data_IF_207028976182
#
_entry.id   IF_207028976182
#
_cell.length_a   1.000
_cell.length_b   1.000
_cell.length_c   1.000
_cell.angle_alpha   90.00
_cell.angle_beta   90.00
_cell.angle_gamma   90.00
#
_symmetry.space_group_name_H-M   'P 1'
#
loop_
_entity.id
_entity.type
_entity.pdbx_description
1 polymer ?
#
# COMPACT_ATOMS: atom_id res chain seq x y z
N UNK A 1 16.97 -38.32 15.09
CA UNK A 1 15.69 -38.39 14.90
C UNK A 1 16.06 -38.51 13.07
N UNK A 2 15.59 -39.60 12.38
CA UNK A 2 16.16 -40.06 10.82
C UNK A 2 15.13 -39.40 10.35
N UNK A 3 15.94 -38.17 9.18
CA UNK A 3 15.01 -37.50 7.83
C UNK A 3 14.98 -38.97 6.93
N UNK A 4 13.36 -39.15 6.42
CA UNK A 4 13.27 -39.68 5.23
C UNK A 4 14.51 -39.78 3.91
N UNK A 5 14.45 -40.49 2.82
CA UNK A 5 14.98 -40.79 1.53
C UNK A 5 14.78 -39.41 0.79
N UNK A 6 13.28 -39.23 1.01
CA UNK A 6 11.85 -38.21 0.25
C UNK A 6 12.67 -36.93 0.95
N UNK A 7 13.06 -36.94 2.36
CA UNK A 7 12.80 -35.70 2.55
C UNK A 7 14.57 -35.18 2.45
N UNK A 8 15.59 -36.17 2.48
CA UNK A 8 17.35 -35.47 1.68
C UNK A 8 16.99 -35.38 0.45
N UNK A 9 16.10 -35.91 -0.57
CA UNK A 9 16.32 -35.72 -1.68
C UNK A 9 15.65 -34.22 -1.71
N UNK A 10 14.17 -34.18 -1.47
CA UNK A 10 13.60 -32.68 -1.36
C UNK A 10 14.55 -31.63 -0.70
N UNK A 11 15.50 -31.53 0.81
CA UNK A 11 16.35 -31.13 0.83
C UNK A 11 17.50 -30.54 0.09
N UNK A 12 18.52 -31.55 -1.22
CA UNK A 12 19.39 -31.09 -1.81
C UNK A 12 18.35 -31.13 -3.17
N UNK A 13 17.03 -31.03 -3.25
CA UNK A 13 16.90 -30.20 -4.26
C UNK A 13 16.65 -28.84 -4.45
N UNK A 14 16.36 -28.45 -2.73
CA UNK A 14 16.35 -27.02 -2.24
C UNK A 14 17.59 -26.19 -2.45
N UNK A 15 18.58 -27.01 -2.54
CA UNK A 15 20.01 -26.19 -2.37
C UNK A 15 21.15 -26.25 -3.81
N UNK A 16 20.25 -26.11 -4.98
CA UNK A 16 20.47 -26.14 -5.95
C UNK A 16 19.68 -25.02 -7.43
N UNK A 17 19.50 -24.00 -6.83
CA UNK A 17 18.28 -23.34 -7.72
C UNK A 17 19.52 -21.98 -8.44
N UNK A 18 19.90 -21.98 -9.39
CA UNK A 18 20.44 -20.75 -10.01
C UNK A 18 19.85 -19.30 -10.02
N UNK A 19 18.49 -19.74 -10.14
CA UNK A 19 17.84 -18.64 -10.24
C UNK A 19 17.60 -18.20 -8.51
N UNK A 20 17.57 -18.89 -7.62
CA UNK A 20 17.07 -18.52 -6.65
C UNK A 20 18.50 -17.91 -5.62
N UNK A 21 19.72 -18.25 -5.81
CA UNK A 21 20.82 -17.76 -5.83
C UNK A 21 21.43 -16.51 -6.59
N UNK A 22 20.66 -16.42 -8.04
CA UNK A 22 20.62 -15.01 -8.20
C UNK A 22 19.93 -14.15 -7.80
N UNK A 23 18.57 -14.31 -6.85
CA UNK A 23 17.98 -13.51 -6.06
C UNK A 23 18.71 -13.25 -4.87
N UNK A 24 19.57 -13.97 -4.31
CA UNK A 24 19.76 -14.14 -2.77
C UNK A 24 20.79 -13.23 -3.36
N UNK A 25 21.70 -13.37 -4.59
CA UNK A 25 23.06 -12.67 -4.38
C UNK A 25 22.43 -11.01 -4.85
N UNK A 26 21.45 -10.66 -5.30
CA UNK A 26 20.60 -9.75 -5.86
C UNK A 26 20.31 -9.09 -4.75
N UNK A 27 19.89 -9.46 -3.80
CA UNK A 27 19.39 -8.95 -2.09
C UNK A 27 20.77 -8.74 -1.38
N UNK A 28 21.57 -9.42 -1.38
CA UNK A 28 22.76 -9.27 -1.07
C UNK A 28 23.63 -8.12 -1.82
N UNK A 29 23.51 -7.43 -2.33
CA UNK A 29 23.84 -6.32 -3.03
C UNK A 29 23.42 -5.34 -3.08
N UNK A 30 22.12 -5.37 -2.59
CA UNK A 30 21.05 -4.30 -2.17
C UNK A 30 21.62 -3.95 -0.77
N UNK A 31 21.25 -5.01 0.05
CA UNK A 31 21.57 -4.65 1.67
C UNK A 31 22.92 -6.10 2.19
N UNK A 32 24.42 -5.12 2.47
CA UNK A 32 25.38 -5.62 2.56
C UNK A 32 24.82 -6.48 4.27
N UNK A 33 24.22 -5.96 5.30
CA UNK A 33 24.12 -6.32 6.27
C UNK A 33 23.39 -6.95 6.72
N UNK A 34 22.49 -7.84 5.48
CA UNK A 34 21.62 -8.66 5.34
C UNK A 34 22.52 -10.12 6.37
N UNK A 35 21.30 -10.85 7.42
CA UNK A 35 21.89 -11.58 8.01
C UNK A 35 21.25 -13.36 7.93
N UNK A 36 21.74 -14.16 6.97
CA UNK A 36 20.97 -15.50 6.78
C UNK A 36 20.69 -15.96 8.01
N UNK A 37 19.61 -16.28 8.14
CA UNK A 37 18.54 -16.91 9.73
C UNK A 37 18.85 -18.70 9.06
N UNK A 38 18.20 -18.98 7.82
CA UNK A 38 18.30 -20.17 7.53
C UNK A 38 18.22 -20.32 6.28
N UNK A 39 18.23 -21.02 5.25
CA UNK A 39 18.61 -21.66 3.51
C UNK A 39 17.56 -20.86 3.01
N UNK A 40 16.16 -20.37 3.81
CA UNK A 40 15.12 -19.77 2.73
C UNK A 40 14.45 -18.48 3.59
N UNK A 41 15.26 -17.82 4.65
CA UNK A 41 15.12 -16.78 5.43
C UNK A 41 16.19 -15.81 6.02
N UNK A 42 16.01 -14.84 5.44
CA UNK A 42 16.93 -13.53 5.63
C UNK A 42 16.63 -12.64 6.27
N UNK A 43 17.23 -11.92 7.47
CA UNK A 43 16.79 -10.68 8.25
C UNK A 43 17.76 -9.48 7.19
N UNK A 44 17.30 -8.77 6.96
CA UNK A 44 17.66 -7.07 6.55
C UNK A 44 17.44 -6.04 8.17
N UNK A 45 18.55 -6.02 8.73
CA UNK A 45 18.08 -4.70 9.70
C UNK A 45 18.34 -3.42 8.94
N UNK A 46 17.12 -2.79 9.40
CA UNK A 46 17.24 -1.13 8.62
C UNK A 46 16.75 0.01 9.97
N UNK A 47 17.11 0.88 9.78
CA UNK A 47 16.51 2.13 10.71
C UNK A 47 15.63 3.27 9.68
N UNK A 48 14.75 3.54 10.08
CA UNK A 48 14.06 4.63 9.09
C UNK A 48 14.45 6.08 9.71
N UNK A 49 14.46 6.79 8.56
CA UNK A 49 14.84 8.03 9.25
C UNK A 49 13.57 8.81 9.65
N UNK A 50 12.33 8.77 9.35
CA UNK A 50 11.48 8.84 9.88
C UNK A 50 11.59 8.74 11.03
N UNK A 51 11.85 7.67 11.47
CA UNK A 51 11.86 6.96 13.37
C UNK A 51 12.96 6.45 13.67
N UNK A 52 13.74 7.46 14.30
CA UNK A 52 15.53 7.98 14.66
C UNK A 52 15.31 7.19 16.11
N UNK A 53 16.32 6.06 16.57
CA UNK A 53 16.41 5.28 17.59
C UNK A 53 15.64 4.01 17.50
N UNK A 54 14.94 4.12 16.50
CA UNK A 54 14.56 2.78 16.44
C UNK A 54 15.04 1.45 15.63
N UNK A 55 15.43 0.55 15.85
CA UNK A 55 15.95 -0.62 14.82
C UNK A 55 14.94 -1.88 14.15
N UNK A 56 14.66 -1.65 13.01
CA UNK A 56 13.71 -2.31 12.51
C UNK A 56 14.30 -3.64 11.55
N UNK A 57 13.37 -5.18 11.51
CA UNK A 57 14.03 -6.11 10.41
C UNK A 57 13.47 -6.28 9.85
N UNK A 58 13.40 -6.09 8.23
CA UNK A 58 12.68 -6.91 7.06
C UNK A 58 12.99 -8.52 7.34
N UNK A 59 12.38 -8.99 7.31
CA UNK A 59 12.71 -10.74 7.52
C UNK A 59 12.17 -11.61 5.83
N UNK A 60 12.75 -11.65 5.07
CA UNK A 60 12.40 -12.15 3.81
C UNK A 60 12.81 -13.96 4.00
N UNK A 61 10.89 -14.55 4.04
CA UNK A 61 10.68 -15.64 3.93
C UNK A 61 10.81 -16.40 2.17
N UNK A 62 11.43 -17.24 2.12
CA UNK A 62 10.71 -17.86 0.59
C UNK A 62 10.04 -19.11 0.50
N UNK A 63 8.74 -19.30 -0.49
CA UNK A 63 8.38 -20.44 -0.98
C UNK A 63 8.83 -21.47 -0.99
N UNK A 64 7.68 -22.70 -0.78
CA UNK A 64 8.57 -24.16 -1.55
C UNK A 64 8.45 -23.61 -2.70
N UNK A 65 9.56 -23.70 -3.34
CA UNK A 65 9.69 -23.49 -4.80
C UNK A 65 10.72 -22.18 -5.64
N UNK A 66 10.53 -21.45 -4.80
CA UNK A 66 11.15 -20.20 -4.93
C UNK A 66 12.52 -19.68 -5.88
N UNK A 67 12.27 -19.00 -6.93
CA UNK A 67 11.45 -18.44 -7.00
C UNK A 67 10.53 -18.96 -8.76
N UNK A 68 10.90 -19.87 -9.07
CA UNK A 68 9.76 -20.62 -10.29
C UNK A 68 8.41 -21.19 -10.15
N UNK A 69 7.67 -21.37 -8.75
CA UNK A 69 6.55 -21.70 -8.26
C UNK A 69 5.59 -20.07 -8.71
N UNK A 70 6.18 -18.99 -8.86
CA UNK A 70 5.39 -17.88 -8.82
C UNK A 70 4.92 -16.64 -8.06
N UNK A 71 4.94 -18.02 -6.65
CA UNK A 71 4.82 -17.28 -5.49
C UNK A 71 5.80 -15.88 -5.01
N UNK A 72 5.07 -14.72 -4.89
CA UNK A 72 6.53 -14.06 -4.36
C UNK A 72 6.86 -14.18 -2.59
N UNK A 73 8.23 -13.97 -2.76
CA UNK A 73 9.09 -13.99 -0.98
C UNK A 73 7.59 -13.22 -0.13
N UNK A 74 7.91 -13.81 1.05
CA UNK A 74 7.17 -13.22 2.19
C UNK A 74 7.77 -12.02 2.83
N UNK A 75 7.08 -11.24 2.76
CA UNK A 75 8.34 -10.15 3.77
C UNK A 75 7.23 -9.96 5.03
N UNK A 76 8.02 -10.18 6.04
CA UNK A 76 7.56 -10.04 7.57
C UNK A 76 8.90 -8.58 8.16
N UNK A 77 7.94 -7.84 9.11
CA UNK A 77 8.51 -6.91 9.85
C UNK A 77 8.73 -7.07 11.43
N UNK A 78 9.72 -7.09 11.83
CA UNK A 78 9.88 -6.88 12.89
C UNK A 78 11.00 -5.64 13.74
N UNK A 79 10.07 -5.21 15.31
CA UNK A 79 9.47 -6.01 15.84
C UNK A 79 7.84 -6.23 15.61
N UNK A 80 7.39 -7.30 15.43
CA UNK A 80 5.98 -7.51 15.19
C UNK A 80 4.70 -6.68 16.15
N UNK A 81 5.05 -6.27 17.46
CA UNK A 81 4.40 -5.10 17.90
C UNK A 81 4.45 -3.92 16.77
N UNK A 82 4.72 -3.86 15.45
CA UNK A 82 4.75 -2.71 15.24
C UNK A 82 3.42 -2.96 13.95
N UNK A 83 2.70 -1.67 14.07
CA UNK A 83 1.44 -1.69 13.06
C UNK A 83 1.37 -0.64 11.79
N UNK A 84 1.43 -1.14 10.88
CA UNK A 84 1.62 -0.21 9.52
C UNK A 84 0.27 -0.37 8.72
N UNK A 85 -0.88 0.51 7.72
CA UNK A 85 -1.26 0.08 6.86
C UNK A 85 -0.92 -1.07 5.62
N UNK A 86 0.58 -0.95 5.21
CA UNK A 86 1.06 -2.12 4.64
C UNK A 86 0.63 -3.52 5.16
N UNK A 87 0.93 -3.75 6.37
CA UNK A 87 1.08 -4.94 7.09
C UNK A 87 0.03 -5.92 7.92
N UNK A 88 -0.31 -7.16 7.90
CA UNK A 88 -1.41 -7.79 8.43
C UNK A 88 -0.96 -8.03 9.75
N UNK A 89 -2.28 -8.37 10.73
CA UNK A 89 -1.96 -8.66 11.97
C UNK A 89 -1.25 -9.28 12.54
N UNK A 90 0.07 -10.43 11.89
CA UNK A 90 1.18 -10.88 11.96
C UNK A 90 2.15 -10.30 11.52
N UNK A 91 2.26 -8.77 10.82
CA UNK A 91 3.17 -8.07 10.76
C UNK A 91 3.98 -8.63 8.99
N UNK A 92 2.79 -9.30 8.26
CA UNK A 92 3.28 -9.88 6.96
C UNK A 92 2.99 -8.84 6.37
N UNK A 93 3.82 -8.26 5.50
CA UNK A 93 3.44 -7.19 3.91
C UNK A 93 2.60 -7.50 3.22
N UNK A 94 1.02 -7.23 2.77
CA UNK A 94 0.39 -7.25 2.05
C UNK A 94 0.96 -7.83 0.64
N UNK A 95 0.47 -8.49 -0.75
CA UNK A 95 1.37 -8.56 -1.93
C UNK A 95 0.72 -7.30 -2.40
N UNK A 96 -0.66 -6.49 -2.44
CA UNK A 96 -0.78 -5.35 -2.67
C UNK A 96 -0.44 -4.02 -2.37
N UNK A 97 0.28 -4.11 -1.62
CA UNK A 97 1.03 -3.07 -0.88
C UNK A 97 2.30 -2.10 -1.60
N UNK A 98 2.86 -3.55 -2.36
CA UNK A 98 3.72 -2.59 -3.78
C UNK A 98 3.63 -4.03 -4.89
N UNK A 99 3.19 -3.22 -5.76
CA UNK A 99 3.71 -3.61 -7.59
C UNK A 99 4.26 -5.04 -7.65
N UNK A 100 5.31 -4.85 -7.03
CA UNK A 100 6.65 -5.94 -7.35
C UNK A 100 6.00 -7.08 -7.00
N UNK A 101 5.51 -7.27 -5.59
CA UNK A 101 5.27 -8.27 -5.04
C UNK A 101 3.59 -9.17 -5.42
N UNK A 102 2.44 -8.24 -6.02
CA UNK A 102 1.20 -8.55 -6.65
C UNK A 102 1.89 -8.86 -8.04
N UNK A 103 2.57 -8.57 -8.39
CA UNK A 103 3.57 -9.18 -10.41
C UNK A 103 4.29 -9.55 -9.86
N UNK A 104 4.43 -10.34 -9.20
CA UNK A 104 6.00 -11.28 -9.01
C UNK A 104 6.05 -12.32 -10.22
N UNK A 105 7.38 -12.44 -10.52
CA UNK A 105 8.34 -13.12 -11.87
C UNK A 105 9.16 -13.42 -11.66
N UNK A 106 10.01 -14.25 -12.57
CA UNK A 106 11.49 -14.86 -12.39
C UNK A 106 12.70 -13.80 -12.64
N UNK A 107 12.17 -12.35 -13.76
CA UNK A 107 12.67 -11.63 -14.03
C UNK A 107 12.65 -10.54 -12.86
N UNK A 108 11.59 -10.89 -11.66
CA UNK A 108 11.69 -9.78 -10.97
C UNK A 108 12.66 -9.14 -9.52
N UNK A 109 13.16 -8.42 -9.36
CA UNK A 109 14.21 -8.04 -8.52
C UNK A 109 14.53 -7.94 -6.86
N UNK A 110 14.61 -9.32 -6.09
CA UNK A 110 14.23 -9.71 -4.86
C UNK A 110 14.66 -8.22 -4.22
N UNK A 111 15.99 -7.63 -4.31
CA UNK A 111 16.35 -6.51 -3.54
C UNK A 111 15.79 -5.28 -3.69
N UNK A 112 15.73 -5.07 -5.06
CA UNK A 112 14.89 -3.91 -5.23
C UNK A 112 13.10 -4.05 -4.76
N UNK A 113 12.65 -5.03 -4.36
CA UNK A 113 11.62 -5.12 -4.08
C UNK A 113 11.45 -4.55 -2.25
N UNK A 114 12.62 -5.36 -1.78
CA UNK A 114 12.78 -5.09 -0.31
C UNK A 114 12.97 -3.60 0.41
N UNK A 115 14.11 -3.01 -1.28
CA UNK A 115 14.40 -1.99 -0.91
C UNK A 115 13.10 -1.36 -1.05
N UNK A 116 12.39 -0.97 -2.03
CA UNK A 116 10.94 0.12 -2.24
C UNK A 116 10.06 -0.40 -1.39
N UNK A 117 9.98 -1.42 -0.32
CA UNK A 117 8.90 -1.87 0.63
C UNK A 117 9.78 -1.32 1.81
N UNK A 118 11.06 -1.20 2.36
CA UNK A 118 11.80 -0.29 3.39
C UNK A 118 11.47 1.08 3.24
N UNK A 119 11.55 1.92 1.98
CA UNK A 119 10.92 2.91 1.47
C UNK A 119 9.66 3.41 1.77
N UNK A 120 8.67 2.23 1.69
CA UNK A 120 7.48 2.87 1.79
C UNK A 120 6.82 2.75 3.11
N UNK A 121 7.66 1.79 4.39
CA UNK A 121 7.51 1.93 5.63
C UNK A 121 8.41 3.83 5.98
N UNK A 122 9.52 4.32 5.33
CA UNK A 122 9.31 5.39 5.66
C UNK A 122 8.83 6.42 5.51
N UNK A 123 7.72 6.31 4.23
CA UNK A 123 6.85 7.47 4.29
C UNK A 123 5.74 6.75 5.14
N UNK A 124 5.13 5.66 5.52
CA UNK A 124 3.80 5.38 6.39
C UNK A 124 4.91 4.25 7.66
N UNK A 125 5.46 5.02 8.58
CA UNK A 125 6.30 4.65 9.51
C UNK A 125 5.48 3.80 10.32
N UNK A 126 5.65 2.56 10.77
CA UNK A 126 5.37 1.46 11.75
C UNK A 126 5.21 2.23 13.00
N UNK A 127 3.58 2.04 13.58
CA UNK A 127 3.66 2.90 15.06
C UNK A 127 3.40 1.43 16.13
N UNK A 128 3.82 1.43 17.32
CA UNK A 128 4.00 0.12 18.27
C UNK A 128 2.51 0.00 18.74
N UNK A 129 2.17 -1.21 18.56
CA UNK A 129 0.42 -1.83 18.81
C UNK A 129 0.22 -1.47 20.16
N UNK A 130 -0.14 0.00 20.85
CA UNK A 130 -0.52 0.51 21.93
C UNK A 130 0.35 1.91 22.31
N UNK A 131 0.78 2.53 21.53
CA UNK A 131 0.99 3.71 21.07
C UNK A 131 -0.12 4.56 20.70
N UNK A 132 -1.11 4.21 20.79
CA UNK A 132 -2.17 5.13 19.93
C UNK A 132 -2.75 5.64 21.15
N UNK A 133 -2.54 7.55 21.12
CA UNK A 133 -3.26 8.18 21.43
C UNK A 133 -4.83 7.87 20.79
N UNK A 134 -5.59 7.66 21.82
CA UNK A 134 -7.31 7.31 21.30
C UNK A 134 -7.70 7.88 19.95
N UNK A 135 -6.90 8.79 18.95
CA UNK A 135 -7.53 8.99 17.74
C UNK A 135 -7.03 8.48 16.51
N UNK A 136 -7.84 7.42 16.16
CA UNK A 136 -7.57 6.60 14.61
C UNK A 136 -8.55 5.13 14.81
N UNK A 137 -9.62 5.17 15.50
CA UNK A 137 -10.06 3.82 14.43
C UNK A 137 -10.19 4.19 12.91
N UNK A 138 -10.42 3.35 12.00
CA UNK A 138 -10.26 3.26 11.07
C UNK A 138 -11.87 2.88 10.76
N UNK A 139 -13.10 3.74 10.10
CA UNK A 139 -14.05 3.58 9.40
C UNK A 139 -14.20 2.25 8.94
N UNK A 140 -15.14 1.19 9.11
CA UNK A 140 -15.54 0.12 8.50
C UNK A 140 -16.39 0.90 7.73
N UNK A 141 -16.25 0.24 6.58
CA UNK A 141 -16.80 0.62 5.25
C UNK A 141 -18.60 1.04 5.27
N UNK A 142 -18.68 2.07 4.46
CA UNK A 142 -19.75 2.95 3.83
C UNK A 142 -20.78 1.56 2.89
N UNK A 143 -21.80 1.10 3.13
CA UNK A 143 -23.02 0.47 2.16
C UNK A 143 -23.33 1.65 0.98
N UNK A 144 -23.38 1.04 -0.08
CA UNK A 144 -23.19 1.47 -1.78
C UNK A 144 -24.69 1.72 -1.75
N UNK A 145 -25.33 2.55 -1.97
CA UNK A 145 -26.76 2.71 -2.45
C UNK A 145 -27.16 1.68 -4.16
N UNK A 146 -27.54 1.02 -3.93
CA UNK A 146 -28.58 0.32 -5.41
C UNK A 146 -29.54 0.27 -5.05
N UNK A 147 -30.37 0.85 -5.37
CA UNK A 147 -31.70 1.23 -5.71
C UNK A 147 -32.31 -0.24 -6.57
N UNK A 148 -33.17 -1.30 -6.19
CA UNK A 148 -34.09 -2.04 -6.71
C UNK A 148 -35.01 -2.39 -6.03
N UNK A 149 -35.90 -2.63 -6.42
CA UNK A 149 -37.46 -2.53 -5.55
C UNK A 149 -37.70 -4.75 -5.77
N UNK A 150 -38.17 -5.60 -5.02
CA UNK A 150 -38.64 -6.84 -5.31
C UNK A 150 -38.97 -7.36 -3.57
N UNK A 151 -40.19 -7.30 -2.89
CA UNK A 151 -40.54 -8.18 -1.52
C UNK A 151 -40.19 -9.62 -1.79
N UNK A 152 -40.75 -9.66 0.03
CA UNK A 152 -41.00 -10.88 0.68
C UNK A 152 -39.83 -11.43 1.06
N UNK A 153 -40.34 -12.18 2.45
CA UNK A 153 -40.12 -11.82 3.74
C UNK A 153 -39.22 -12.32 5.05
N UNK A 154 -38.69 -11.94 6.01
CA UNK A 154 -38.68 -12.01 7.55
C UNK A 154 -38.29 -13.50 7.38
N UNK A 155 -36.62 -13.51 8.09
CA UNK A 155 -36.22 -13.85 8.85
C UNK A 155 -35.35 -13.06 9.97
N UNK A 156 -35.60 -12.81 10.79
CA UNK A 156 -34.32 -12.18 11.70
C UNK A 156 -33.50 -13.04 11.93
N UNK A 157 -31.79 -12.90 12.85
CA UNK A 157 -31.56 -12.99 13.01
C UNK A 157 -30.46 -12.47 14.51
N UNK A 158 -30.91 -13.24 15.69
CA UNK A 158 -30.34 -12.54 16.48
C UNK A 158 -29.17 -11.17 16.91
N UNK A 159 -29.45 -10.19 17.65
CA UNK A 159 -28.65 -9.65 18.16
C UNK A 159 -27.76 -9.66 19.42
N UNK A 160 -25.85 -10.08 18.64
CA UNK A 160 -25.17 -10.08 19.73
C UNK A 160 -24.84 -8.79 20.36
N UNK A 161 -24.97 -8.63 21.31
CA UNK A 161 -24.83 -7.13 21.82
C UNK A 161 -23.17 -7.55 21.97
N UNK A 162 -22.26 -6.75 21.29
CA UNK A 162 -21.18 -6.74 21.83
C UNK A 162 -21.14 -5.44 22.72
N UNK A 163 -20.40 -5.58 24.07
CA UNK A 163 -20.73 -4.41 25.26
C UNK A 163 -20.14 -2.69 24.27
N UNK A 164 -20.64 -1.74 25.13
CA UNK A 164 -20.17 -1.13 24.59
C UNK A 164 -18.45 -0.67 25.23
N UNK A 165 -17.77 -0.16 24.60
CA UNK A 165 -16.18 0.31 24.73
C UNK A 165 -16.29 0.71 25.73
N UNK A 166 -16.08 0.44 27.26
CA UNK A 166 -15.67 0.95 28.90
C UNK A 166 -15.21 2.37 28.19
N UNK A 167 -16.06 3.21 28.29
CA UNK A 167 -15.74 4.56 29.43
C UNK A 167 -14.96 4.36 30.23
N UNK A 168 -13.83 4.62 30.18
CA UNK A 168 -12.94 5.06 31.41
C UNK A 168 -13.98 5.24 32.61
N UNK A 169 -14.06 4.56 33.71
CA UNK A 169 -15.07 4.40 34.86
C UNK A 169 -14.17 4.65 35.71
N UNK A 170 -13.11 6.10 35.67
CA UNK A 170 -12.90 6.51 36.64
C UNK A 170 -14.21 6.99 37.78
N UNK A 171 -14.80 5.91 38.58
CA UNK A 171 -15.72 6.27 39.48
C UNK A 171 -15.48 7.85 39.99
N UNK A 172 -16.20 8.86 40.18
CA UNK A 172 -15.25 9.74 40.73
C UNK A 172 -15.39 8.91 41.98
N UNK A 173 -14.02 9.00 42.78
CA UNK A 173 -13.67 8.75 44.09
C UNK A 173 -14.11 9.75 44.87
N UNK A 174 -15.81 9.33 45.53
CA UNK A 174 -16.07 9.58 46.07
C UNK A 174 -15.78 9.68 47.69
N UNK A 175 -14.86 10.47 48.37
CA UNK A 175 -14.84 10.30 49.53
C UNK A 175 -15.08 9.87 50.59
N UNK A 176 -15.22 8.32 51.35
CA UNK A 176 -15.40 7.99 52.31
C UNK A 176 -15.99 9.02 53.57
N UNK A 177 -17.19 8.95 53.92
CA UNK A 177 -17.70 9.58 55.63
C UNK A 177 -16.60 9.39 56.24
N UNK A 178 -16.28 10.38 56.90
CA UNK A 178 -16.05 9.91 58.48
C UNK A 178 -16.72 9.30 59.49
N UNK A 179 -16.66 8.35 60.06
CA UNK A 179 -17.44 7.89 60.95
C UNK A 179 -17.44 8.64 62.75
N UNK A 180 -16.74 9.63 62.32
CA UNK A 180 -16.70 10.78 63.75
C UNK A 180 -16.18 12.39 62.91
N UNK A 181 -16.87 13.23 63.24
CA UNK A 181 -16.51 14.77 63.08
C UNK A 181 -15.99 15.25 64.36
N UNK A 182 -14.68 15.50 64.60
CA UNK A 182 -14.36 15.93 66.13
C UNK A 182 -13.92 17.41 65.47
N UNK A 183 -14.77 18.06 64.82
CA UNK A 183 -15.23 19.68 64.19
C UNK A 183 -16.55 19.94 65.31
N UNK A 184 -17.32 18.79 65.33
CA UNK A 184 -18.28 19.33 65.97
C UNK A 184 -18.33 19.35 67.42
N UNK A 185 -17.66 18.31 68.06
CA UNK A 185 -16.95 18.52 69.50
C UNK A 185 -16.43 19.60 69.72
N UNK A 186 -16.19 20.58 69.05
CA UNK A 186 -15.73 21.39 69.56
C UNK A 186 -16.31 22.57 69.53
N UNK A 187 -18.03 22.68 69.21
CA UNK A 187 -18.79 23.48 69.39
C UNK A 187 -19.55 23.28 70.95
N UNK A 188 -20.10 24.47 71.22
CA UNK A 188 -20.78 24.60 72.27
C UNK A 188 -22.01 24.06 71.97
N UNK A 189 -22.89 24.00 73.19
CA UNK A 189 -24.25 23.26 73.12
C UNK A 189 -25.31 24.46 72.22
N UNK A 190 -25.03 25.71 72.21
CA UNK A 190 -25.73 26.90 71.85
C UNK A 190 -25.68 27.08 70.51
N UNK A 191 -24.46 26.73 69.80
CA UNK A 191 -23.84 26.58 68.68
C UNK A 191 -24.51 25.72 67.56
N UNK A 192 -24.35 24.51 68.37
CA UNK A 192 -24.95 22.97 67.91
C UNK A 192 -26.78 22.91 67.96
N UNK A 193 -27.42 24.22 68.42
CA UNK A 193 -28.21 23.85 68.94
C UNK A 193 -29.08 24.90 66.94
N UNK A 194 -27.83 26.17 67.28
CA UNK A 194 -28.12 26.78 66.04
C UNK A 194 -27.80 26.11 65.08
N UNK A 195 -26.68 25.46 64.60
CA UNK A 195 -26.77 25.05 63.38
C UNK A 195 -27.55 23.29 63.16
N UNK A 196 -28.11 23.23 64.14
CA UNK A 196 -30.13 22.05 63.75
C UNK A 196 -30.87 23.21 63.55
N UNK A 197 -31.33 24.01 63.79
CA UNK A 197 -32.02 25.20 63.53
C UNK A 197 -32.09 26.21 62.12
N UNK A 198 -30.54 26.53 62.18
CA UNK A 198 -30.67 27.16 60.89
C UNK A 198 -30.10 26.45 60.09
N UNK A 199 -30.58 26.26 58.58
CA UNK A 199 -29.86 25.76 57.40
C UNK A 199 -29.00 26.35 56.97
N UNK A 200 -28.99 27.70 56.74
CA UNK A 200 -27.78 28.35 56.45
C UNK A 200 -26.58 28.23 57.09
N UNK A 201 -26.65 28.44 58.44
CA UNK A 201 -25.33 28.04 59.96
C UNK A 201 -25.06 26.85 59.45
N UNK A 202 -25.96 25.73 59.17
CA UNK A 202 -25.32 24.73 59.07
C UNK A 202 -24.69 24.35 57.65
N UNK A 203 -25.14 24.92 56.54
CA UNK A 203 -24.43 24.98 55.02
C UNK A 203 -23.01 25.57 55.18
N UNK A 204 -22.95 26.89 56.05
CA UNK A 204 -21.53 27.58 56.26
C UNK A 204 -20.81 26.46 56.88
N UNK A 205 -21.53 25.98 58.17
CA UNK A 205 -20.21 25.10 58.69
C UNK A 205 -20.12 23.58 57.60
N UNK A 206 -20.76 23.00 56.75
CA UNK A 206 -20.46 21.70 56.46
C UNK A 206 -19.46 22.24 54.84
N UNK A 207 -19.39 23.71 54.24
CA UNK A 207 -18.51 23.97 53.75
C UNK A 207 -16.97 24.54 54.22
N UNK A 208 -17.12 24.79 55.28
CA UNK A 208 -15.88 24.63 56.33
C UNK A 208 -15.26 22.96 56.22
N UNK A 209 -16.08 21.89 56.27
CA UNK A 209 -15.18 20.52 56.30
C UNK A 209 -14.12 20.56 54.82
N UNK A 210 -12.78 19.98 55.65
CA UNK A 210 -11.73 19.48 54.83
C UNK A 210 -12.10 19.00 53.50
N UNK A 211 -13.12 17.74 54.16
CA UNK A 211 -13.32 16.91 52.79
C UNK A 211 -14.67 17.39 51.77
N UNK A 212 -15.28 18.14 52.41
CA UNK A 212 -16.16 18.98 51.58
C UNK A 212 -15.28 19.62 50.16
N UNK A 213 -14.58 20.40 51.17
CA UNK A 213 -13.56 22.01 50.08
C UNK A 213 -12.75 20.57 49.14
N UNK A 214 -12.09 19.54 49.84
CA UNK A 214 -11.23 18.74 48.77
C UNK A 214 -12.88 17.79 47.67
N UNK A 215 -13.53 17.67 48.17
CA UNK A 215 -14.83 16.87 47.12
C UNK A 215 -15.06 18.09 45.85
N UNK A 216 -14.67 19.52 46.63
CA UNK A 216 -15.70 20.65 45.73
C UNK A 216 -14.13 20.83 44.17
N UNK A 217 -13.38 21.29 45.39
CA UNK A 217 -11.92 21.71 44.43
C UNK A 217 -11.56 20.52 43.66
N UNK A 218 -11.72 18.77 43.77
CA UNK A 218 -11.38 17.89 42.73
C UNK A 218 -12.69 18.37 41.53
N UNK A 219 -14.09 18.29 41.81
CA UNK A 219 -15.42 18.65 40.91
C UNK A 219 -14.86 19.89 39.83
N UNK A 220 -14.63 20.79 40.62
CA UNK A 220 -14.01 21.79 40.36
C UNK A 220 -12.27 22.15 39.10
N UNK A 221 -11.82 21.13 39.46
CA UNK A 221 -10.67 20.41 38.63
C UNK A 221 -11.14 19.29 37.65
N UNK A 222 -11.89 18.69 37.93
CA UNK A 222 -12.36 17.63 36.65
C UNK A 222 -12.99 18.38 35.93
N UNK A 223 -14.20 19.48 35.77
CA UNK A 223 -14.99 20.50 35.43
C UNK A 223 -13.77 21.16 34.15
N UNK A 224 -12.61 21.53 34.48
CA UNK A 224 -11.62 22.49 34.47
C UNK A 224 -10.88 21.76 33.18
N UNK A 225 -10.37 20.69 33.59
CA UNK A 225 -10.02 19.52 32.49
C UNK A 225 -10.60 18.89 31.34
N UNK A 226 -11.85 19.22 31.51
CA UNK A 226 -12.92 18.54 30.63
C UNK A 226 -13.10 19.46 29.75
N UNK A 227 -13.50 20.71 30.28
CA UNK A 227 -13.78 21.91 29.26
C UNK A 227 -12.07 22.38 28.17
N UNK A 228 -10.98 22.17 29.06
CA UNK A 228 -9.92 22.10 28.18
C UNK A 228 -9.32 21.36 27.20
N UNK A 229 -10.32 19.92 28.01
CA UNK A 229 -10.09 18.49 26.46
C UNK A 229 -11.44 18.66 25.67
N UNK A 230 -12.41 19.32 25.99
CA UNK A 230 -12.98 19.51 24.99
C UNK A 230 -13.01 20.29 23.93
N UNK A 231 -12.09 21.73 24.36
CA UNK A 231 -11.99 22.83 23.28
C UNK A 231 -10.73 22.13 22.65
N UNK A 232 -9.66 21.39 23.06
CA UNK A 232 -8.83 20.80 22.37
C UNK A 232 -9.30 19.97 21.13
N UNK A 233 -10.41 18.81 21.39
CA UNK A 233 -11.13 18.16 20.81
C UNK A 233 -11.46 18.91 19.42
N UNK A 234 -11.78 19.88 20.23
CA UNK A 234 -12.47 21.33 18.46
C UNK A 234 -11.72 21.06 17.73
N UNK A 235 -10.85 22.15 18.05
CA UNK A 235 -9.79 22.49 17.59
C UNK A 235 -8.84 21.35 16.58
N UNK A 236 -8.85 20.54 17.29
CA UNK A 236 -8.41 18.87 16.59
C UNK A 236 -9.00 18.45 15.27
N UNK A 237 -10.03 18.94 15.75
CA UNK A 237 -11.58 18.17 14.53
C UNK A 237 -11.69 18.81 13.57
N UNK A 238 -11.03 20.79 13.41
CA UNK A 238 -11.56 21.21 12.42
C UNK A 238 -9.82 21.21 11.44
N UNK A 239 -8.71 20.97 12.34
CA UNK A 239 -7.60 20.72 12.07
C UNK A 239 -7.58 19.51 10.84
N UNK A 240 -8.20 18.25 11.34
CA UNK A 240 -8.34 17.18 10.43
C UNK A 240 -9.15 17.40 9.20
N UNK A 241 -10.02 18.44 10.00
CA UNK A 241 -11.03 18.63 8.54
C UNK A 241 -10.26 19.57 7.50
N UNK A 242 -9.36 20.65 7.58
CA UNK A 242 -8.22 21.05 6.94
C UNK A 242 -8.04 20.17 5.91
N UNK A 243 -6.57 19.19 6.80
CA UNK A 243 -6.23 17.82 6.43
C UNK A 243 -6.61 17.04 5.20
N UNK A 244 -7.88 17.10 5.22
CA UNK A 244 -8.04 15.84 4.74
C UNK A 244 -8.79 16.31 3.73
N UNK A 245 -9.36 17.75 3.44
CA UNK A 245 -9.96 18.49 2.03
C UNK A 245 -8.43 18.74 1.23
N UNK A 246 -7.24 19.30 2.36
CA UNK A 246 -5.95 19.31 1.42
C UNK A 246 -5.27 17.90 0.88
N UNK A 247 -5.45 16.95 1.63
CA UNK A 247 -5.20 15.32 1.09
C UNK A 247 -6.14 15.15 -0.35
N UNK A 248 -7.54 15.44 -0.06
CA UNK A 248 -8.16 15.35 -1.03
C UNK A 248 -8.26 15.97 -2.33
N UNK A 249 -7.44 17.37 -2.12
CA UNK A 249 -7.17 18.54 -3.70
C UNK A 249 -5.65 17.71 -3.80
N UNK A 250 -4.68 17.17 -3.77
CA UNK A 250 -3.98 16.79 -3.49
C UNK A 250 -3.98 15.16 -4.41
N UNK A 251 -5.00 14.40 -4.15
CA UNK A 251 -5.58 13.30 -4.65
C UNK A 251 -5.43 13.50 -6.17
N UNK A 252 -6.79 14.12 -6.00
CA UNK A 252 -7.56 14.80 -7.27
C UNK A 252 -6.51 15.36 -8.22
N UNK A 253 -5.49 16.10 -7.38
CA UNK A 253 -4.62 17.10 -8.70
C UNK A 253 -3.27 15.40 -9.19
N UNK A 254 -3.00 14.53 -8.46
CA UNK A 254 -2.04 12.99 -8.76
C UNK A 254 -2.87 12.67 -9.94
N UNK A 255 -4.42 12.55 -9.69
CA UNK A 255 -5.16 11.50 -10.52
C UNK A 255 -5.42 12.16 -12.17
N UNK A 256 -4.78 13.50 -11.71
CA UNK A 256 -5.34 14.66 -13.50
C UNK A 256 -4.07 14.24 -13.73
N UNK A 257 -2.89 14.73 -13.16
CA UNK A 257 -1.41 14.30 -13.67
C UNK A 257 -1.35 12.72 -14.11
N UNK A 258 -1.60 11.82 -13.48
CA UNK A 258 -1.38 10.62 -14.17
C UNK A 258 -2.06 10.52 -15.18
N UNK A 259 -3.20 10.44 -15.47
CA UNK A 259 -3.92 10.27 -16.78
C UNK A 259 -3.71 11.33 -17.80
N UNK A 260 -2.88 12.97 -17.49
CA UNK A 260 -2.12 13.52 -18.80
C UNK A 260 -0.62 12.77 -19.14
N UNK A 261 -0.12 12.24 -18.33
CA UNK A 261 0.94 11.37 -18.58
C UNK A 261 0.65 9.98 -18.91
N UNK A 262 0.25 9.11 -18.81
CA UNK A 262 -0.64 8.23 -19.65
C UNK A 262 -0.87 8.52 -20.75
N UNK A 263 -1.52 9.57 -20.88
CA UNK A 263 -2.27 9.96 -22.33
C UNK A 263 -0.38 10.61 -23.14
N UNK A 264 0.39 11.09 -22.54
CA UNK A 264 1.62 11.41 -23.06
C UNK A 264 2.53 10.42 -23.58
N UNK A 265 2.53 9.03 -22.61
CA UNK A 265 3.05 7.97 -23.07
C UNK A 265 2.20 6.90 -24.08
N UNK A 266 0.90 6.97 -23.95
CA UNK A 266 0.44 6.58 -25.02
C UNK A 266 1.04 7.46 -26.66
N UNK A 267 0.51 8.24 -26.93
CA UNK A 267 0.93 9.21 -27.54
C UNK A 267 2.53 8.84 -28.25
N UNK A 268 3.17 8.74 -27.32
CA UNK A 268 4.55 8.59 -27.50
C UNK A 268 4.78 7.13 -28.15
N UNK A 269 4.49 6.39 -27.77
CA UNK A 269 4.45 5.19 -27.96
C UNK A 269 3.98 4.79 -29.12
N UNK A 270 2.91 5.29 -29.89
CA UNK A 270 2.57 5.30 -31.21
C UNK A 270 3.27 6.18 -32.15
N UNK A 271 3.64 7.43 -31.42
CA UNK A 271 4.96 8.12 -32.56
C UNK A 271 6.04 6.51 -33.13
N UNK A 272 6.45 6.14 -31.37
CA UNK A 272 7.66 5.18 -31.12
C UNK A 272 7.06 4.24 -32.40
N UNK A 273 6.37 3.56 -32.15
CA UNK A 273 5.74 2.30 -32.97
C UNK A 273 5.85 2.72 -34.70
N UNK A 274 5.48 3.86 -35.02
CA UNK A 274 5.46 3.81 -35.87
C UNK A 274 6.79 4.46 -36.68
N UNK A 275 7.76 4.88 -36.17
CA UNK A 275 9.41 5.54 -36.47
C UNK A 275 10.64 4.77 -35.64
N UNK A 276 10.19 3.38 -35.21
CA UNK A 276 10.55 2.76 -34.97
C UNK A 276 11.51 1.84 -35.95
N UNK A 277 12.47 1.44 -35.58
CA UNK A 277 13.63 0.43 -37.15
C UNK A 277 12.39 -0.75 -37.49
N UNK A 278 11.86 -1.58 -36.16
CA UNK A 278 10.81 -2.83 -36.71
C UNK A 278 9.86 -2.21 -37.03
N UNK A 279 8.80 -0.71 -36.58
CA UNK A 279 7.96 -0.23 -37.23
C UNK A 279 8.30 -0.30 -38.94
N UNK A 280 9.44 0.61 -39.19
CA UNK A 280 9.93 0.67 -40.84
C UNK A 280 10.04 -0.59 -41.17
N UNK A 281 10.61 -1.70 -41.08
CA UNK A 281 11.16 -2.64 -41.52
C UNK A 281 9.72 -3.24 -42.12
N UNK A 282 8.66 -3.43 -40.76
CA UNK A 282 7.45 -4.04 -41.12
C UNK A 282 6.75 -3.10 -42.09
N UNK A 283 6.44 -1.45 -42.08
CA UNK A 283 5.81 -1.24 -43.34
C UNK A 283 6.98 -1.27 -44.63
N UNK A 284 7.92 -1.79 -45.02
CA UNK A 284 8.88 -1.88 -45.82
C UNK A 284 8.04 -2.98 -46.61
N UNK A 285 8.06 -4.22 -45.85
CA UNK A 285 7.38 -5.38 -46.04
C UNK A 285 6.05 -5.54 -46.50
N UNK A 286 5.47 -4.74 -46.32
CA UNK A 286 3.67 -4.61 -47.15
C UNK A 286 4.00 -3.68 -48.59
N UNK A 287 5.14 -2.48 -48.78
CA UNK A 287 5.32 -2.21 -49.72
C UNK A 287 5.65 -3.19 -50.98
N UNK A 288 6.95 -4.23 -50.20
CA UNK A 288 7.75 -5.02 -51.12
C UNK A 288 6.36 -6.04 -51.49
N UNK A 289 5.96 -6.14 -50.72
CA UNK A 289 4.36 -7.16 -50.95
C UNK A 289 3.19 -6.36 -52.11
N UNK A 290 3.05 -5.53 -51.82
CA UNK A 290 2.52 -4.58 -52.32
C UNK A 290 2.72 -4.92 -54.12
N UNK A 291 3.76 -4.04 -54.65
CA UNK A 291 5.17 -3.95 -55.79
C UNK A 291 4.65 -5.21 -56.37
N UNK A 292 4.87 -6.54 -55.55
CA UNK A 292 4.72 -8.14 -56.31
C UNK A 292 3.49 -8.46 -56.56
N UNK A 293 2.20 -7.96 -55.82
CA UNK A 293 0.85 -8.23 -56.28
C UNK A 293 1.09 -7.60 -57.28
N UNK A 294 1.07 -6.03 -57.75
CA UNK A 294 1.02 -5.13 -58.81
C UNK A 294 1.63 -5.92 -59.71
N UNK A 295 2.78 -6.75 -59.53
CA UNK A 295 3.37 -7.38 -60.69
C UNK A 295 2.69 -8.33 -61.31
N UNK A 296 2.23 -8.89 -60.55
CA UNK A 296 1.29 -10.20 -60.65
C UNK A 296 0.14 -10.00 -61.55
N UNK A 297 -0.21 -9.19 -60.56
CA UNK A 297 -1.72 -8.59 -61.63
C UNK A 297 -1.28 -8.29 -63.16
N UNK A 298 -0.10 -7.25 -63.22
CA UNK A 298 0.22 -6.97 -64.45
C UNK A 298 0.33 -8.23 -65.64
N UNK A 299 1.04 -9.18 -64.97
CA UNK A 299 1.29 -10.50 -65.73
C UNK A 299 -0.13 -11.43 -65.88
N UNK A 300 -1.04 -11.06 -64.91
CA UNK A 300 -2.54 -11.96 -65.53
C UNK A 300 -3.24 -10.65 -66.45
N UNK A 301 -3.04 -9.83 -66.13
CA UNK A 301 -3.11 -8.91 -67.37
C UNK A 301 -3.01 -8.97 -68.89
N UNK A 302 -1.54 -9.12 -68.58
CA UNK A 302 -0.78 -10.14 -70.16
C UNK A 302 -1.77 -11.02 -70.66
N UNK A 303 -1.86 -11.87 -69.75
CA UNK A 303 -2.22 -13.55 -69.87
C UNK A 303 -3.76 -13.61 -70.74
N UNK A 304 -4.30 -12.22 -69.84
CA UNK A 304 -5.70 -12.24 -70.54
C UNK A 304 -5.97 -11.30 -72.14
N UNK A 305 -4.94 -11.12 -72.50
CA UNK A 305 -4.28 -10.26 -73.33
C UNK A 305 -5.34 -8.62 -73.36
N UNK A 306 -5.33 -8.06 -71.78
CA UNK A 306 -5.87 -6.38 -71.50
C UNK A 306 -4.70 -5.73 -71.94
N UNK A 307 -3.29 -5.92 -72.20
CA UNK A 307 -2.06 -5.17 -72.42
C UNK A 307 -1.66 -5.61 -73.53
N UNK A 308 -0.83 -5.24 -74.40
CA UNK A 308 0.01 -5.62 -75.42
C UNK A 308 1.64 -6.05 -74.68
N UNK A 309 2.52 -6.56 -75.77
CA UNK A 309 3.87 -6.95 -75.08
C UNK A 309 4.93 -5.56 -74.59
N UNK A 310 4.83 -4.61 -75.74
CA UNK A 310 5.67 -3.40 -75.19
C UNK A 310 5.29 -2.88 -74.00
N UNK A 311 3.87 -2.85 -73.70
CA UNK A 311 3.15 -1.57 -72.75
C UNK A 311 3.67 -2.88 -71.50
N UNK A 312 3.24 -3.94 -71.36
CA UNK A 312 3.83 -4.76 -70.21
C UNK A 312 5.01 -5.38 -69.40
N UNK A 313 5.85 -5.34 -70.94
CA UNK A 313 7.20 -5.40 -70.60
C UNK A 313 7.68 -4.29 -69.78
N UNK A 314 7.17 -2.85 -70.22
CA UNK A 314 7.66 -1.51 -69.72
C UNK A 314 7.22 -1.42 -68.60
N UNK A 315 5.87 -1.72 -68.30
CA UNK A 315 4.73 -1.71 -66.80
C UNK A 315 5.56 -2.94 -65.94
N UNK A 316 5.64 -4.22 -66.24
CA UNK A 316 6.52 -4.88 -65.52
C UNK A 316 7.96 -4.96 -65.11
N UNK A 317 8.67 -4.15 -65.72
CA UNK A 317 10.36 -4.01 -65.40
C UNK A 317 10.22 -2.82 -64.20
N UNK A 318 9.30 -2.42 -64.77
CA UNK A 318 9.16 -0.66 -63.90
C UNK A 318 8.87 -1.27 -62.15
N UNK A 319 7.53 -2.27 -61.82
CA UNK A 319 7.18 -2.68 -60.95
C UNK A 319 8.32 -3.66 -60.27
N UNK A 320 8.92 -4.30 -60.94
CA UNK A 320 9.73 -5.35 -60.32
C UNK A 320 11.15 -4.56 -60.24
N UNK A 321 11.63 -3.11 -60.88
CA UNK A 321 12.46 -2.72 -60.40
C UNK A 321 12.26 -2.02 -58.86
N UNK A 322 10.99 -1.35 -58.87
CA UNK A 322 10.46 -1.02 -57.50
C UNK A 322 10.41 -1.99 -56.16
N UNK A 323 9.72 -3.15 -56.64
CA UNK A 323 10.16 -4.55 -55.54
C UNK A 323 11.84 -4.66 -55.14
N UNK A 324 12.25 -4.62 -56.46
CA UNK A 324 13.87 -5.12 -55.86
C UNK A 324 14.82 -4.37 -55.20
N UNK A 325 14.47 -2.31 -55.19
CA UNK A 325 14.93 -1.44 -54.83
C UNK A 325 14.52 -1.81 -53.03
N UNK A 326 13.08 -2.06 -52.92
CA UNK A 326 12.14 -1.59 -51.57
C UNK A 326 13.00 -3.19 -50.87
N UNK A 327 12.80 -4.08 -51.13
CA UNK A 327 13.49 -5.32 -50.56
C UNK A 327 14.98 -4.93 -50.36
N UNK A 328 15.41 -4.39 -51.41
CA UNK A 328 17.11 -4.57 -50.89
C UNK A 328 17.50 -3.12 -49.85
N UNK A 329 16.34 -2.30 -50.03
CA UNK A 329 16.36 -1.04 -48.69
C UNK A 329 15.89 -1.69 -47.67
N UNK A 330 14.76 -2.43 -47.43
CA UNK A 330 13.99 -3.60 -46.15
C UNK A 330 15.59 -4.48 -45.82
N UNK A 331 15.92 -5.08 -46.70
CA UNK A 331 17.84 -5.88 -45.62
C UNK A 331 18.70 -5.09 -45.05
N UNK A 332 18.53 -4.16 -46.15
CA UNK A 332 19.72 -2.92 -45.23
C UNK A 332 19.69 -2.61 -43.99
N UNK A 333 17.93 -2.08 -43.89
CA UNK A 333 17.87 -1.83 -42.86
C UNK A 333 17.65 -2.98 -41.53
N UNK A 334 17.17 -3.95 -41.70
CA UNK A 334 17.03 -5.51 -41.28
C UNK A 334 18.61 -5.70 -40.49
N UNK A 335 19.50 -5.48 -41.17
CA UNK A 335 20.87 -5.35 -41.33
C UNK A 335 21.70 -4.46 -40.38
N UNK A 336 21.21 -2.97 -40.70
CA UNK A 336 21.55 -1.87 -39.53
C UNK A 336 21.34 -2.28 -38.22
N UNK A 337 19.69 -3.14 -38.68
CA UNK A 337 19.28 -3.04 -36.55
C UNK A 337 19.78 -4.19 -35.81
N UNK A 338 20.29 -5.48 -36.77
CA UNK A 338 21.19 -6.70 -36.32
C UNK A 338 22.61 -6.28 -35.83
N UNK A 339 23.32 -5.11 -36.75
CA UNK A 339 24.19 -4.61 -36.38
C UNK A 339 24.46 -3.61 -35.01
N UNK A 340 23.42 -3.01 -34.72
CA UNK A 340 23.04 -2.18 -33.46
C UNK A 340 22.67 -2.51 -32.52
N UNK A 341 21.89 -3.71 -32.30
CA UNK A 341 21.78 -5.05 -31.34
C UNK A 341 22.78 -5.52 -30.32
N UNK A 342 23.85 -5.88 -31.34
CA UNK A 342 24.93 -6.70 -30.76
C UNK A 342 26.19 -5.41 -30.24
N UNK A 343 25.94 -4.18 -30.02
CA UNK A 343 26.43 -3.33 -29.34
C UNK A 343 26.00 -2.27 -27.98
N UNK A 344 25.03 -2.80 -27.85
CA UNK A 344 24.60 -2.60 -26.22
C UNK A 344 24.29 -4.03 -25.19
#
# INVERSE_FOLDING_TARGET
STSTPTERRKMSMLSNNPNRDRQVQNLKHYFPSIVTVASDCYDIPFNLPSRPGTNFTLRVLFPLGFPNAGDPPKLQLWPRSASSQLLDKNGFVYPHAYKGLSEWGQGSSLGLVAFEVIKLFDVNPPVPIGSHPASQRPFQSMPTLSRDSQQQPQQQPQQSSKPPPELISQHPNIPSVPDALPELERLTLEEIESLMNDEKEFEAFFLTLEGVKKTKREGEEIKKVNNELARKNLDLFESIGFIKAEVEMKQTELVSGLEEFKGKERELRELSSTHTPEGLVGKMEGYVTEADERSEELSEKFVNGDVDFDEFLKLFVKEREMYHTLAAKKESLELFMLNHEFNH
#
